data_IF_908331267028
#
_entry.id   IF_908331267028
#
_cell.length_a   1.000
_cell.length_b   1.000
_cell.length_c   1.000
_cell.angle_alpha   90.00
_cell.angle_beta   90.00
_cell.angle_gamma   90.00
#
_symmetry.space_group_name_H-M   'P 1'
#
loop_
_entity.id
_entity.type
_entity.pdbx_description
1 polymer ?
#
# COMPACT_ATOMS: atom_id res chain seq x y z
N UNK A 1 23.26 -0.77 24.67
CA UNK A 1 23.25 -2.01 24.96
C UNK A 1 22.33 -2.32 23.73
N UNK A 2 22.52 -3.43 22.75
CA UNK A 2 22.18 -3.66 22.11
C UNK A 2 20.84 -4.24 22.08
N UNK A 3 19.46 -4.21 22.03
CA UNK A 3 18.43 -5.48 22.11
C UNK A 3 18.14 -6.29 21.38
N UNK A 4 18.48 -7.72 22.42
CA UNK A 4 18.14 -8.60 21.89
C UNK A 4 16.68 -9.25 21.80
N UNK A 5 16.67 -9.16 20.43
CA UNK A 5 15.53 -9.72 19.75
C UNK A 5 15.53 -10.61 19.55
N UNK A 6 16.44 -11.67 19.19
CA UNK A 6 16.34 -13.16 19.19
C UNK A 6 16.24 -13.73 21.01
N UNK A 7 16.61 -13.01 21.80
CA UNK A 7 16.02 -13.82 23.28
C UNK A 7 14.78 -13.34 23.25
N UNK A 8 13.50 -12.46 22.36
CA UNK A 8 12.63 -12.21 22.86
C UNK A 8 11.72 -12.83 21.74
N UNK A 9 12.30 -13.53 20.35
CA UNK A 9 11.41 -14.22 19.79
C UNK A 9 11.71 -15.47 19.58
N UNK A 10 12.52 -16.21 20.46
CA UNK A 10 12.62 -17.63 20.43
C UNK A 10 12.04 -18.10 21.50
N UNK A 11 11.67 -17.83 22.17
CA UNK A 11 9.88 -18.47 23.20
C UNK A 11 8.51 -19.01 21.91
N UNK A 12 8.88 -17.78 21.10
CA UNK A 12 7.60 -17.96 20.31
C UNK A 12 7.86 -19.18 19.26
N UNK A 13 8.97 -19.75 19.08
CA UNK A 13 9.05 -20.75 18.07
C UNK A 13 10.43 -21.73 18.45
N UNK A 14 10.62 -22.40 19.50
CA UNK A 14 11.87 -22.91 19.86
C UNK A 14 12.39 -24.01 18.72
N UNK A 15 11.36 -24.53 17.95
CA UNK A 15 11.86 -25.36 17.11
C UNK A 15 13.01 -25.56 15.79
N UNK A 16 12.81 -24.00 15.71
CA UNK A 16 13.25 -23.54 14.16
C UNK A 16 14.52 -22.48 14.87
N UNK A 17 15.69 -22.43 13.70
CA UNK A 17 16.23 -21.14 14.39
C UNK A 17 15.95 -20.00 13.74
N UNK A 18 16.08 -19.20 14.46
CA UNK A 18 14.85 -17.38 14.03
C UNK A 18 16.09 -16.64 14.02
N UNK A 19 16.26 -15.68 13.15
CA UNK A 19 17.14 -14.44 12.98
C UNK A 19 16.37 -13.82 12.82
N UNK A 20 16.55 -13.03 13.98
CA UNK A 20 15.79 -11.31 13.66
C UNK A 20 16.42 -10.35 13.94
N UNK A 21 16.25 -9.04 13.05
CA UNK A 21 16.84 -7.99 13.03
C UNK A 21 16.21 -6.43 12.62
N UNK A 22 16.55 -5.73 13.41
CA UNK A 22 16.05 -4.12 13.08
C UNK A 22 16.51 -4.19 11.60
N UNK A 23 15.83 -3.39 10.64
CA UNK A 23 15.78 -3.22 9.16
C UNK A 23 15.56 -1.69 9.04
N UNK A 24 16.21 -1.02 8.55
CA UNK A 24 15.98 0.22 8.05
C UNK A 24 15.14 0.17 7.02
N UNK A 25 13.37 0.24 6.89
CA UNK A 25 12.81 0.18 6.15
C UNK A 25 12.05 1.80 5.76
N UNK A 26 12.02 2.40 4.15
CA UNK A 26 11.39 3.38 4.19
C UNK A 26 9.77 3.77 4.55
N UNK A 27 9.56 2.75 5.33
CA UNK A 27 7.70 2.61 5.93
C UNK A 27 7.38 1.73 7.56
N UNK A 28 6.55 2.08 7.57
CA UNK A 28 6.23 1.09 9.01
C UNK A 28 6.25 -0.48 8.22
N UNK A 29 7.09 -1.34 8.03
CA UNK A 29 7.24 -2.56 6.95
C UNK A 29 7.85 -3.51 8.25
N UNK A 30 7.59 -4.58 8.43
CA UNK A 30 7.93 -6.27 8.87
C UNK A 30 8.29 -7.05 7.54
N UNK A 31 8.80 -7.97 7.71
CA UNK A 31 8.62 -9.39 7.04
C UNK A 31 9.36 -10.37 7.74
N UNK A 32 8.63 -11.73 6.92
CA UNK A 32 9.19 -13.11 7.50
C UNK A 32 9.17 -13.43 6.27
N UNK A 33 10.27 -14.66 7.04
CA UNK A 33 10.08 -15.88 5.60
C UNK A 33 11.05 -16.64 5.91
N UNK A 34 10.68 -18.12 5.38
CA UNK A 34 11.30 -19.41 5.93
C UNK A 34 12.27 -19.18 4.94
N UNK A 35 13.62 -19.88 4.93
CA UNK A 35 14.68 -19.97 3.80
C UNK A 35 15.64 -20.97 4.36
N UNK A 36 15.79 -22.14 4.06
CA UNK A 36 16.91 -23.67 4.31
C UNK A 36 16.34 -23.65 5.93
N UNK A 37 15.42 -24.05 5.90
CA UNK A 37 14.99 -24.57 7.40
C UNK A 37 15.68 -23.25 8.40
N UNK A 38 15.88 -21.84 8.17
CA UNK A 38 15.81 -20.74 9.05
C UNK A 38 14.72 -19.82 8.65
N UNK A 39 14.48 -19.04 10.12
CA UNK A 39 12.78 -18.35 10.07
C UNK A 39 13.95 -16.62 9.89
N UNK A 40 13.56 -16.06 9.17
CA UNK A 40 14.21 -14.31 8.76
C UNK A 40 13.15 -13.58 9.01
N UNK A 41 13.06 -12.89 10.30
CA UNK A 41 12.02 -11.57 10.77
C UNK A 41 13.36 -10.42 10.72
N UNK A 42 12.74 -9.57 9.69
CA UNK A 42 13.03 -7.98 9.73
C UNK A 42 12.12 -7.12 10.19
N UNK A 43 12.35 -6.60 11.17
CA UNK A 43 11.40 -5.29 12.00
C UNK A 43 11.77 -3.96 11.91
N UNK A 44 10.81 -3.42 11.53
CA UNK A 44 11.38 -1.75 10.79
C UNK A 44 11.84 -1.08 12.25
N UNK A 45 13.41 -0.57 12.06
CA UNK A 45 13.72 -0.16 13.06
C UNK A 45 13.38 1.34 14.03
N UNK A 46 12.13 1.68 13.59
CA UNK A 46 11.34 2.70 13.86
C UNK A 46 10.20 1.97 15.28
N UNK A 47 10.69 0.84 15.13
CA UNK A 47 10.00 -0.27 16.47
C UNK A 47 11.48 -0.58 17.77
N UNK A 48 12.60 -0.01 17.58
CA UNK A 48 13.89 -0.35 18.23
C UNK A 48 13.29 -0.13 20.04
N UNK A 49 12.68 1.31 20.37
CA UNK A 49 11.98 1.35 21.42
C UNK A 49 10.44 1.15 21.61
N UNK A 50 9.91 -0.23 20.69
CA UNK A 50 8.49 -0.37 21.17
C UNK A 50 8.42 -1.65 22.44
N UNK A 51 7.58 -1.14 22.92
CA UNK A 51 7.40 -1.93 24.18
C UNK A 51 7.62 -3.60 23.95
N UNK A 52 7.84 -4.60 24.98
CA UNK A 52 8.81 -6.07 24.36
C UNK A 52 6.85 -6.49 24.24
N UNK A 53 6.06 -6.27 25.41
CA UNK A 53 4.52 -7.04 24.48
C UNK A 53 4.31 -6.61 23.12
N UNK A 54 4.47 -5.47 22.75
CA UNK A 54 4.37 -4.69 21.34
C UNK A 54 4.77 -6.09 20.80
N UNK A 55 6.47 -6.03 20.69
CA UNK A 55 7.79 -6.62 19.56
C UNK A 55 6.84 -8.34 19.77
N UNK A 56 6.43 -9.10 21.00
CA UNK A 56 5.89 -10.10 21.23
C UNK A 56 4.65 -10.68 20.42
N UNK A 57 3.93 -9.35 20.75
CA UNK A 57 2.38 -9.37 19.66
C UNK A 57 3.15 -9.15 17.98
N UNK A 58 3.71 -8.39 18.15
CA UNK A 58 4.24 -8.22 16.28
C UNK A 58 5.04 -9.71 15.97
N UNK A 59 5.63 -10.72 16.49
CA UNK A 59 5.83 -12.17 16.45
C UNK A 59 5.28 -12.82 16.12
N UNK A 60 4.10 -12.91 17.15
CA UNK A 60 3.18 -13.79 16.97
C UNK A 60 2.35 -13.45 15.53
N UNK A 61 2.12 -12.46 15.20
CA UNK A 61 1.33 -12.26 14.20
C UNK A 61 2.27 -12.69 13.09
N UNK A 62 3.73 -12.33 12.74
CA UNK A 62 4.38 -12.85 11.73
C UNK A 62 4.14 -14.47 11.39
N UNK A 63 4.65 -15.02 13.03
CA UNK A 63 4.51 -16.82 12.56
C UNK A 63 3.05 -17.36 12.10
N UNK A 64 1.80 -16.58 12.99
CA UNK A 64 1.00 -17.03 12.16
C UNK A 64 0.45 -17.01 10.52
N UNK A 65 0.83 -15.64 10.40
CA UNK A 65 1.26 -15.50 8.83
C UNK A 65 1.97 -16.40 8.43
N UNK A 66 3.39 -16.33 8.41
CA UNK A 66 4.22 -17.66 7.76
C UNK A 66 3.11 -18.95 8.06
N UNK A 67 2.86 -19.66 8.73
CA UNK A 67 2.17 -20.63 9.19
C UNK A 67 0.72 -20.70 8.37
N UNK A 68 0.17 -19.70 8.05
CA UNK A 68 -0.86 -19.30 7.35
C UNK A 68 -2.20 -19.76 8.23
N UNK A 69 -1.93 -19.42 9.08
CA UNK A 69 -2.45 -19.24 10.48
C UNK A 69 -3.74 -18.14 10.64
N UNK A 70 -5.02 -18.31 11.29
CA UNK A 70 -5.35 -16.97 11.50
C UNK A 70 -4.40 -15.93 12.76
N UNK A 71 -4.53 -14.81 12.71
CA UNK A 71 -4.26 -14.28 13.90
C UNK A 71 -4.53 -13.73 15.00
N UNK A 72 -4.70 -13.80 15.62
CA UNK A 72 -4.75 -13.28 17.44
C UNK A 72 -5.72 -11.81 17.20
N UNK A 73 -6.47 -11.73 17.51
CA UNK A 73 -7.54 -10.84 17.91
C UNK A 73 -6.63 -9.56 19.29
N UNK A 74 -6.72 -10.04 19.94
CA UNK A 74 -5.75 -9.28 20.50
C UNK A 74 -4.15 -9.19 20.39
N UNK A 75 -3.30 -9.65 19.90
CA UNK A 75 -1.97 -9.29 19.15
C UNK A 75 -2.27 -8.26 18.19
N UNK A 76 -3.57 -8.58 17.24
CA UNK A 76 -3.75 -7.36 16.35
C UNK A 76 -4.05 -5.74 16.67
N UNK A 77 -4.68 -5.66 18.14
CA UNK A 77 -5.20 -4.85 18.99
C UNK A 77 -4.18 -4.30 19.55
N UNK A 78 -3.00 -5.08 20.10
CA UNK A 78 -2.23 -4.00 20.65
C UNK A 78 -0.97 -3.76 19.55
N UNK A 79 -0.76 -4.68 18.75
CA UNK A 79 0.23 -4.01 17.40
C UNK A 79 -0.36 -2.78 16.83
N UNK A 80 -2.07 -2.23 16.19
CA UNK A 80 -2.73 -1.83 15.90
C UNK A 80 -2.45 -0.41 16.71
N UNK A 81 -2.74 -0.28 17.77
CA UNK A 81 -2.40 0.66 18.98
C UNK A 81 -1.46 1.48 19.10
N UNK A 82 -0.26 0.42 19.13
CA UNK A 82 1.57 1.14 19.01
C UNK A 82 1.32 1.44 17.82
N UNK A 83 1.09 0.95 16.46
CA UNK A 83 1.15 1.94 15.50
C UNK A 83 0.57 3.05 15.06
N UNK A 84 -0.82 3.20 15.96
CA UNK A 84 -1.78 4.55 15.44
C UNK A 84 -1.31 5.48 16.53
N UNK A 85 -0.32 5.06 17.41
CA UNK A 85 0.78 6.18 18.84
C UNK A 85 0.88 7.07 17.89
N UNK A 86 0.64 8.53 18.46
CA UNK A 86 1.55 9.43 17.95
C UNK A 86 2.76 9.77 18.33
N UNK A 87 3.55 8.69 19.47
CA UNK A 87 4.99 9.02 19.38
C UNK A 87 5.72 8.12 18.21
N UNK A 88 5.35 6.95 17.77
CA UNK A 88 5.71 6.30 16.49
C UNK A 88 5.53 6.63 15.56
N UNK A 89 3.98 7.69 15.51
CA UNK A 89 3.95 8.41 13.90
C UNK A 89 4.69 9.78 14.24
N UNK A 90 5.06 10.31 15.04
CA UNK A 90 6.19 11.14 14.60
C UNK A 90 7.38 10.93 14.60
N UNK A 91 8.37 9.82 15.64
CA UNK A 91 9.36 9.11 14.40
C UNK A 91 9.40 8.55 13.44
N UNK A 92 7.79 7.87 12.74
CA UNK A 92 8.39 7.58 11.80
C UNK A 92 8.12 8.65 10.59
N UNK A 93 7.61 10.14 11.01
CA UNK A 93 7.29 10.69 9.81
C UNK A 93 9.12 11.43 9.83
N UNK A 94 10.01 11.57 11.09
CA UNK A 94 10.96 12.40 10.72
C UNK A 94 12.39 11.12 10.40
N UNK A 95 12.18 9.89 10.67
CA UNK A 95 12.62 9.08 10.43
C UNK A 95 12.45 8.10 8.77
N UNK A 96 11.70 8.46 8.36
CA UNK A 96 11.43 7.76 7.53
C UNK A 96 11.14 8.40 5.73
N UNK A 97 10.92 9.67 6.34
CA UNK A 97 11.19 10.91 5.30
C UNK A 97 12.45 11.25 4.46
N UNK A 98 13.27 10.99 4.90
CA UNK A 98 14.87 11.23 4.65
C UNK A 98 15.06 10.08 3.62
N UNK A 99 14.02 8.78 3.89
CA UNK A 99 14.68 7.69 2.98
C UNK A 99 13.61 6.89 2.20
N UNK A 100 12.23 7.83 2.04
CA UNK A 100 11.26 7.56 1.01
C UNK A 100 12.57 8.36 -0.13
N UNK A 101 12.92 7.46 -1.18
CA UNK A 101 12.85 7.72 -2.61
C UNK A 101 12.54 8.39 -2.77
N UNK A 102 12.41 9.54 -3.66
CA UNK A 102 11.78 10.28 -4.72
C UNK A 102 11.11 9.43 -5.47
N UNK A 103 9.86 9.76 -6.16
CA UNK A 103 8.98 9.49 -7.39
C UNK A 103 9.70 9.86 -8.31
N UNK A 104 10.10 9.03 -9.04
CA UNK A 104 10.67 10.05 -11.00
C UNK A 104 9.35 10.36 -10.88
N UNK A 105 9.53 11.30 -11.49
CA UNK A 105 8.36 11.86 -12.72
C UNK A 105 8.54 11.56 -14.27
N UNK A 106 7.55 10.44 -14.25
CA UNK A 106 7.76 10.44 -15.97
C UNK A 106 6.28 10.86 -16.60
N UNK A 107 6.61 11.53 -18.02
CA UNK A 107 6.10 12.23 -18.39
C UNK A 107 5.70 11.33 -19.56
N UNK A 108 4.58 11.01 -20.38
CA UNK A 108 3.88 10.12 -21.62
C UNK A 108 4.09 10.66 -22.66
N UNK A 109 4.03 9.72 -23.87
CA UNK A 109 4.70 10.16 -25.55
C UNK A 109 3.65 10.39 -25.87
N UNK A 110 2.12 9.82 -25.29
CA UNK A 110 0.95 10.05 -26.29
C UNK A 110 -0.31 10.97 -25.22
N UNK A 111 -0.32 10.27 -24.11
CA UNK A 111 -1.03 11.13 -23.18
C UNK A 111 -0.79 11.75 -21.85
N UNK A 112 -1.56 12.86 -21.55
CA UNK A 112 -0.67 13.66 -20.19
C UNK A 112 -1.75 13.43 -18.99
N UNK A 113 -1.03 12.62 -17.64
CA UNK A 113 -1.71 12.31 -16.81
C UNK A 113 -2.20 13.72 -15.72
N UNK A 114 -1.44 14.35 -16.25
CA UNK A 114 -1.65 16.12 -15.51
C UNK A 114 -3.21 16.28 -16.20
N UNK A 115 -3.37 16.35 -17.41
CA UNK A 115 -4.51 16.81 -17.81
C UNK A 115 -6.23 15.90 -18.08
N UNK A 116 -5.54 14.42 -17.61
CA UNK A 116 -6.62 13.10 -16.88
C UNK A 116 -7.27 13.69 -15.65
N UNK A 117 -5.94 14.31 -14.68
CA UNK A 117 -6.46 14.38 -13.49
C UNK A 117 -7.42 15.83 -13.17
N UNK A 118 -6.89 16.84 -14.22
CA UNK A 118 -8.02 17.74 -14.00
C UNK A 118 -9.24 17.78 -14.83
N UNK A 119 -9.39 17.01 -15.55
CA UNK A 119 -10.77 16.51 -16.17
C UNK A 119 -11.57 15.90 -15.36
N UNK A 120 -10.75 14.94 -14.49
CA UNK A 120 -11.24 14.05 -13.56
C UNK A 120 -11.90 14.49 -11.86
N UNK A 121 -10.89 15.78 -11.80
CA UNK A 121 -10.78 16.38 -10.75
C UNK A 121 -11.97 17.35 -10.39
N UNK A 122 -12.36 18.21 -11.65
CA UNK A 122 -13.37 19.06 -12.15
C UNK A 122 -14.65 18.56 -11.95
N UNK A 123 -15.19 17.39 -13.09
CA UNK A 123 -15.93 16.61 -13.35
C UNK A 123 -16.66 15.49 -11.75
N UNK A 124 -15.90 14.98 -11.16
CA UNK A 124 -16.13 13.91 -10.49
C UNK A 124 -15.93 14.07 -8.64
N UNK A 125 -15.04 15.12 -8.90
CA UNK A 125 -14.56 15.70 -7.55
C UNK A 125 -14.76 17.08 -7.07
N UNK A 126 -15.51 17.88 -8.24
CA UNK A 126 -15.76 19.27 -7.81
C UNK A 126 -14.27 20.32 -7.95
N UNK A 127 -13.49 19.91 -8.41
CA UNK A 127 -11.77 20.58 -8.62
C UNK A 127 -11.90 20.74 -6.98
N UNK A 128 -12.35 20.27 -6.06
CA UNK A 128 -11.51 20.27 -4.74
C UNK A 128 -10.19 19.43 -3.96
N UNK A 129 -10.37 18.21 -4.90
CA UNK A 129 -8.92 17.35 -4.95
C UNK A 129 -7.51 17.79 -4.79
N UNK A 130 -6.76 17.60 -3.69
CA UNK A 130 -5.60 17.93 -3.84
C UNK A 130 -5.46 16.87 -4.61
N UNK A 131 -3.95 17.60 -5.80
CA UNK A 131 -3.56 16.77 -6.67
C UNK A 131 -2.77 15.94 -6.38
N UNK A 132 -2.66 14.48 -6.51
CA UNK A 132 -0.94 14.00 -6.29
C UNK A 132 -0.69 13.76 -7.25
N UNK A 133 0.98 13.32 -6.65
CA UNK A 133 1.91 12.84 -7.98
C UNK A 133 1.35 12.25 -8.97
N UNK A 134 1.46 12.18 -9.86
CA UNK A 134 0.97 11.46 -11.42
C UNK A 134 1.68 11.21 -11.53
N UNK A 135 2.18 9.84 -12.24
CA UNK A 135 3.42 9.09 -12.78
C UNK A 135 3.15 8.38 -13.75
N UNK A 136 3.67 8.13 -14.94
CA UNK A 136 3.53 6.84 -15.62
C UNK A 136 4.47 5.65 -15.20
N UNK A 137 3.52 4.34 -14.87
CA UNK A 137 4.47 3.38 -14.04
C UNK A 137 6.14 2.72 -15.26
N UNK A 138 6.81 2.30 -14.55
CA UNK A 138 7.88 1.49 -15.15
C UNK A 138 7.95 0.61 -16.26
N UNK A 139 6.61 -0.72 -15.60
CA UNK A 139 6.50 -1.64 -15.72
C UNK A 139 5.09 -2.02 -16.65
N UNK A 140 4.96 -2.16 -17.99
CA UNK A 140 4.35 -2.26 -18.89
C UNK A 140 2.68 -3.48 -18.25
N UNK A 141 2.57 -3.42 -17.24
CA UNK A 141 1.85 -3.81 -16.40
C UNK A 141 0.76 -4.08 -17.19
N UNK A 142 -0.23 -5.41 -17.22
CA UNK A 142 -1.55 -4.89 -18.00
C UNK A 142 -2.88 -5.57 -17.12
N UNK A 143 -2.51 -6.81 -15.80
CA UNK A 143 -3.05 -7.11 -14.89
C UNK A 143 -3.48 -5.43 -13.27
N UNK A 144 -2.95 -4.39 -13.42
CA UNK A 144 -2.49 -3.70 -12.56
C UNK A 144 -2.66 -2.51 -13.75
N UNK A 145 -3.48 -1.69 -13.74
CA UNK A 145 -3.21 -0.50 -14.88
C UNK A 145 -3.51 0.74 -14.12
N UNK A 146 -3.63 0.98 -12.83
CA UNK A 146 -3.60 1.65 -11.86
C UNK A 146 -3.13 1.61 -10.85
N UNK A 147 -2.39 2.77 -9.75
CA UNK A 147 -2.50 2.51 -8.40
C UNK A 147 -2.19 3.63 -7.97
N UNK A 148 -2.63 3.81 -6.77
CA UNK A 148 -2.66 4.76 -5.62
C UNK A 148 -1.61 4.94 -4.41
N UNK A 149 -0.72 4.97 -4.32
CA UNK A 149 0.63 4.89 -2.91
C UNK A 149 0.03 5.81 -1.96
N UNK A 150 -0.91 5.37 -1.07
CA UNK A 150 -1.45 6.67 0.18
C UNK A 150 -0.20 7.24 1.10
N UNK A 151 1.16 6.60 1.52
CA UNK A 151 2.27 6.57 2.18
C UNK A 151 2.83 7.88 1.68
N UNK A 152 2.53 7.90 -0.39
CA UNK A 152 3.71 9.23 -0.83
C UNK A 152 2.76 9.93 -1.24
N UNK A 153 1.34 9.74 -1.80
CA UNK A 153 0.36 10.99 -2.36
C UNK A 153 0.68 10.52 -3.76
N UNK A 154 0.86 9.27 -4.26
CA UNK A 154 1.51 8.98 -5.67
C UNK A 154 0.40 8.35 -6.53
N UNK A 155 -0.13 8.85 -7.35
CA UNK A 155 -0.92 7.68 -8.65
C UNK A 155 -0.13 7.46 -9.58
N UNK A 156 -0.02 6.39 -9.61
CA UNK A 156 1.01 5.55 -10.89
C UNK A 156 -0.22 4.43 -12.03
N UNK A 157 0.19 4.86 -13.23
CA UNK A 157 -0.86 4.27 -14.33
C UNK A 157 -0.02 3.65 -14.84
N UNK A 158 0.23 2.53 -15.83
CA UNK A 158 0.79 1.41 -16.45
C UNK A 158 1.00 2.52 -17.72
N UNK A 159 2.04 2.24 -18.11
CA UNK A 159 2.39 2.78 -19.77
C UNK A 159 1.57 2.26 -21.12
N UNK A 160 0.71 1.20 -20.43
CA UNK A 160 0.08 0.23 -21.48
C UNK A 160 -0.89 1.36 -22.27
N UNK A 161 -1.53 2.58 -21.03
CA UNK A 161 -2.53 3.35 -21.34
C UNK A 161 -1.74 4.71 -22.36
N UNK A 162 -0.86 4.67 -21.95
CA UNK A 162 0.05 5.93 -22.78
C UNK A 162 0.17 5.12 -24.20
N UNK A 163 -1.39 5.84 -25.37
CA UNK A 163 -1.05 5.33 -26.54
C UNK A 163 -2.09 5.72 -27.40
N UNK A 164 -2.40 6.33 -28.07
CA UNK A 164 -3.38 6.62 -29.10
C UNK A 164 -4.66 5.76 -29.31
N UNK A 165 -4.27 5.16 -29.72
CA UNK A 165 -5.24 3.41 -29.45
C UNK A 165 -6.51 3.39 -28.29
N UNK A 166 -5.54 3.99 -27.43
CA UNK A 166 -6.34 3.99 -25.94
C UNK A 166 -7.18 5.14 -25.83
N UNK A 167 -9.18 4.93 -25.88
CA UNK A 167 -9.37 6.27 -25.85
C UNK A 167 -8.95 7.12 -24.43
N UNK A 168 -9.46 8.13 -24.98
CA UNK A 168 -9.06 9.19 -23.36
C UNK A 168 -9.81 8.70 -22.12
N UNK A 169 -11.34 8.84 -22.44
CA UNK A 169 -12.06 8.62 -21.46
C UNK A 169 -11.83 7.46 -20.52
N UNK A 170 -11.12 6.57 -21.34
CA UNK A 170 -10.45 5.39 -20.68
C UNK A 170 -9.01 5.75 -19.60
N UNK A 171 -8.42 6.84 -20.02
CA UNK A 171 -7.28 6.81 -19.50
C UNK A 171 -8.36 7.90 -17.84
N UNK A 172 -9.28 8.40 -18.21
CA UNK A 172 -10.07 9.38 -17.26
C UNK A 172 -10.38 8.05 -16.19
N UNK A 173 -11.55 7.17 -16.77
CA UNK A 173 -11.91 6.21 -16.15
C UNK A 173 -10.61 5.59 -14.70
N UNK A 174 -9.45 5.04 -15.38
CA UNK A 174 -8.48 4.81 -14.64
C UNK A 174 -8.00 5.28 -13.43
N UNK A 175 -7.43 7.18 -13.97
CA UNK A 175 -7.18 7.80 -13.12
C UNK A 175 -8.64 8.07 -12.06
N UNK A 176 -9.69 8.17 -12.37
CA UNK A 176 -10.57 8.25 -11.60
C UNK A 176 -11.14 7.00 -10.38
N UNK A 177 -10.44 5.86 -10.81
CA UNK A 177 -10.62 4.65 -10.09
C UNK A 177 -9.46 4.95 -8.72
N UNK A 178 -8.62 5.74 -9.59
CA UNK A 178 -6.64 6.02 -8.25
C UNK A 178 -6.94 6.78 -7.42
N UNK A 179 -8.45 8.05 -7.94
CA UNK A 179 -8.57 8.96 -7.15
C UNK A 179 -9.80 8.69 -5.84
N UNK A 180 -10.45 7.90 -6.18
CA UNK A 180 -11.28 7.13 -5.12
C UNK A 180 -10.84 6.29 -4.18
N UNK A 181 -9.59 5.77 -4.78
CA UNK A 181 -8.57 5.39 -3.30
C UNK A 181 -7.89 6.30 -2.65
N UNK A 182 -7.63 7.46 -3.25
CA UNK A 182 -7.15 8.90 -2.34
C UNK A 182 -8.62 9.47 -1.64
N UNK A 183 -9.72 9.27 -1.99
CA UNK A 183 -11.03 9.81 -1.04
C UNK A 183 -11.02 8.95 0.00
N UNK A 184 -11.53 7.66 -0.41
CA UNK A 184 -11.93 6.61 0.45
C UNK A 184 -10.66 6.09 1.88
N UNK A 185 -9.76 6.10 0.96
CA UNK A 185 -8.82 5.33 1.86
C UNK A 185 -9.17 4.17 2.15
N UNK A 186 -8.37 3.29 2.99
CA UNK A 186 -8.34 1.86 3.37
C UNK A 186 -9.53 2.06 4.99
N UNK A 187 -10.71 1.42 4.41
CA UNK A 187 -11.58 0.96 5.90
C UNK A 187 -11.14 -0.35 6.51
N UNK A 188 -10.74 -0.45 7.89
CA UNK A 188 -10.70 -1.29 8.58
C UNK A 188 -12.31 -1.70 9.16
N UNK A 189 -12.37 -2.85 8.61
CA UNK A 189 -13.34 -3.83 9.09
C UNK A 189 -12.72 -5.19 9.43
N UNK A 190 -13.54 -5.95 10.25
CA UNK A 190 -12.87 -7.59 11.43
C UNK A 190 -11.62 -7.87 11.33
N UNK A 191 -10.55 -6.30 11.08
CA UNK A 191 -9.53 -6.67 11.49
C UNK A 191 -8.44 -6.39 9.92
N UNK A 192 -9.82 -6.46 8.86
CA UNK A 192 -8.85 -6.39 7.34
C UNK A 192 -9.40 -5.39 6.94
N UNK A 193 -8.17 -4.61 6.16
CA UNK A 193 -8.16 -3.60 5.20
C UNK A 193 -8.59 -3.58 4.54
N UNK A 194 -9.98 -2.81 3.62
CA UNK A 194 -11.06 -3.31 2.29
C UNK A 194 -10.46 -1.73 1.60
N UNK A 195 -9.63 -1.73 0.44
CA UNK A 195 -9.98 -0.58 -0.20
C UNK A 195 -11.46 -0.31 -1.23
N UNK A 196 -12.23 -1.54 -1.69
CA UNK A 196 -13.41 -1.76 -2.44
C UNK A 196 -14.33 -1.59 -2.04
N UNK A 197 -14.95 -0.97 -0.98
CA UNK A 197 -15.87 -0.78 -0.10
C UNK A 197 -17.14 -0.75 -0.60
N UNK A 198 -18.51 -0.71 0.15
CA UNK A 198 -19.88 -0.17 -1.08
C UNK A 198 -19.75 0.93 -1.60
N UNK A 199 -19.21 1.59 -0.85
CA UNK A 199 -19.16 3.40 -0.72
C UNK A 199 -18.15 3.89 -2.07
N UNK A 200 -17.10 3.14 -2.11
CA UNK A 200 -16.17 3.11 -3.17
C UNK A 200 -16.91 2.61 -4.79
N UNK A 201 -17.52 1.34 -4.52
CA UNK A 201 -18.03 1.02 -5.62
C UNK A 201 -19.71 1.21 -6.39
N UNK A 202 -20.26 2.56 -5.25
CA UNK A 202 -20.99 3.31 -5.63
C UNK A 202 -20.57 4.80 -6.61
N UNK A 203 -19.32 4.89 -6.05
CA UNK A 203 -18.52 6.58 -6.82
C UNK A 203 -18.02 5.79 -7.49
N UNK A 204 -17.55 4.68 -8.02
CA UNK A 204 -16.82 4.11 -9.09
C UNK A 204 -18.27 4.10 -10.50
N UNK A 205 -19.56 3.41 -9.75
CA UNK A 205 -20.50 3.97 -10.73
C UNK A 205 -20.65 4.99 -11.20
N UNK A 206 -21.02 6.11 -10.70
CA UNK A 206 -20.89 7.04 -11.01
C UNK A 206 -20.00 7.89 -12.80
N UNK A 207 -19.57 6.86 -12.88
CA UNK A 207 -18.64 7.41 -14.08
C UNK A 207 -19.45 7.09 -14.95
N UNK A 208 -19.36 8.22 -16.15
CA UNK A 208 -20.84 8.53 -17.30
C UNK A 208 -20.40 6.88 -18.16
N UNK A 209 -19.90 6.28 -18.30
CA UNK A 209 -19.78 5.12 -19.56
C UNK A 209 -19.16 4.04 -18.34
N UNK A 210 -19.30 3.88 -17.41
CA UNK A 210 -18.96 2.53 -16.45
C UNK A 210 -19.04 1.82 -17.06
N UNK A 211 -20.04 1.12 -18.01
CA UNK A 211 -19.89 -0.27 -18.05
C UNK A 211 -19.14 -1.04 -19.49
N UNK A 212 -18.96 0.39 -19.87
CA UNK A 212 -18.30 -0.03 -21.39
C UNK A 212 -17.21 0.21 -20.80
N UNK A 213 -16.49 1.09 -20.00
CA UNK A 213 -14.86 1.39 -19.41
C UNK A 213 -14.67 0.00 -18.76
N UNK A 214 -15.32 -0.74 -17.90
CA UNK A 214 -15.11 -2.16 -17.68
C UNK A 214 -15.01 -3.04 -18.54
N UNK A 215 -15.62 -2.82 -19.59
CA UNK A 215 -15.86 -3.90 -21.06
C UNK A 215 -13.82 -3.74 -21.52
N UNK A 216 -14.00 -2.41 -21.73
CA UNK A 216 -12.47 -2.14 -22.12
C UNK A 216 -11.46 -3.08 -21.37
N UNK A 217 -11.50 -2.49 -19.90
CA UNK A 217 -10.58 -3.18 -19.38
C UNK A 217 -10.39 -4.31 -18.75
N UNK A 218 -11.49 -5.29 -19.01
CA UNK A 218 -11.49 -7.01 -19.32
C UNK A 218 -10.65 -6.79 -20.82
N UNK A 219 -11.15 -6.18 -21.36
CA UNK A 219 -9.98 -6.93 -22.78
C UNK A 219 -8.13 -6.07 -22.80
N UNK A 220 -8.27 -5.32 -22.40
CA UNK A 220 -6.51 -4.84 -21.92
C UNK A 220 -6.01 -5.95 -20.90
N UNK A 221 -6.84 -6.08 -19.78
CA UNK A 221 -6.17 -7.45 -18.77
C UNK A 221 -5.52 -8.74 -19.94
N UNK A 222 -6.71 -9.10 -21.07
CA UNK A 222 -6.33 -10.42 -21.64
C UNK A 222 -5.18 -10.35 -22.48
N UNK A 223 -5.16 -9.24 -23.10
CA UNK A 223 -3.96 -9.17 -24.23
C UNK A 223 -2.37 -9.24 -23.45
#
# INVERSE_FOLDING_TARGET
MTRDLEKIFRPLQAKENIKVEFYPYAGIKHSIRKRKGKILIRISDTFYDAPQDVLLALGRILLAKLKRNPVSKKDRAVYSRYVAGEELQEKAATLLSGRRRSVPIVEGNHRSLTDSFQRVNATYFGGSMKKPTVTWGRAQARRTLGRYDPQRDVVSISPVLDSREVPEEFLDFIMYHELLHKKHGLQERGGRLWAHTLEFKRDEKKFHDYDNMKKIMGGIARK
#
